data_IF_444726308673
#
_entry.id   IF_444726308673
#
_cell.length_a   1.000
_cell.length_b   1.000
_cell.length_c   1.000
_cell.angle_alpha   90.00
_cell.angle_beta   90.00
_cell.angle_gamma   90.00
#
_symmetry.space_group_name_H-M   'P 1'
#
loop_
_entity.id
_entity.type
_entity.pdbx_description
1 polymer ?
#
# COMPACT_ATOMS: atom_id res chain seq x y z
N UNK A 1 19.46 -18.93 72.30
CA UNK A 1 19.32 -20.34 71.28
C UNK A 1 17.69 -20.12 70.81
N UNK A 2 17.33 -19.70 69.52
CA UNK A 2 18.03 -20.35 68.59
C UNK A 2 17.21 -19.99 67.21
N UNK A 3 17.95 -19.33 66.16
CA UNK A 3 17.90 -18.48 64.78
C UNK A 3 16.76 -19.63 64.24
N UNK A 4 15.83 -18.78 63.13
CA UNK A 4 15.23 -19.29 61.91
C UNK A 4 13.94 -18.40 61.54
N UNK A 5 13.70 -17.58 60.29
CA UNK A 5 14.26 -18.11 59.24
C UNK A 5 13.71 -16.86 58.51
N UNK A 6 14.82 -15.84 57.76
CA UNK A 6 14.65 -14.82 57.18
C UNK A 6 14.73 -15.17 55.51
N UNK A 7 14.23 -15.89 54.73
CA UNK A 7 13.60 -15.58 53.58
C UNK A 7 13.05 -16.92 53.02
N UNK A 8 11.50 -15.83 52.57
CA UNK A 8 10.34 -16.45 51.86
C UNK A 8 9.89 -15.72 50.67
N UNK A 9 10.62 -14.53 50.29
CA UNK A 9 10.03 -13.83 49.24
C UNK A 9 10.97 -14.80 48.07
N UNK A 10 10.91 -15.44 47.70
CA UNK A 10 11.37 -16.36 47.00
C UNK A 10 10.02 -17.06 46.09
N UNK A 11 9.79 -15.49 45.35
CA UNK A 11 8.52 -15.75 44.65
C UNK A 11 8.95 -16.66 43.33
N UNK A 12 8.75 -17.83 43.48
CA UNK A 12 8.93 -18.57 42.43
C UNK A 12 8.01 -18.07 41.49
N UNK A 13 8.16 -17.33 40.36
CA UNK A 13 7.60 -16.91 39.37
C UNK A 13 8.11 -18.52 37.96
N UNK A 14 7.28 -19.27 38.38
CA UNK A 14 6.94 -20.39 37.59
C UNK A 14 6.72 -20.20 36.48
N UNK A 15 7.02 -20.21 35.13
CA UNK A 15 6.48 -19.68 33.85
C UNK A 15 6.29 -21.11 33.32
N UNK A 16 5.16 -21.30 32.60
CA UNK A 16 4.83 -22.13 31.92
C UNK A 16 4.92 -22.02 30.61
N UNK A 17 5.54 -22.29 29.72
CA UNK A 17 6.09 -22.59 28.20
C UNK A 17 4.99 -23.45 27.86
N UNK A 18 3.92 -22.33 27.01
CA UNK A 18 2.78 -23.30 26.16
C UNK A 18 3.06 -23.15 24.90
N UNK A 19 2.64 -24.04 23.75
CA UNK A 19 3.02 -23.91 22.57
C UNK A 19 1.39 -23.86 22.06
N UNK A 20 1.23 -23.00 20.94
CA UNK A 20 0.41 -22.70 20.26
C UNK A 20 0.80 -23.41 18.95
N UNK A 21 -0.53 -24.18 18.44
CA UNK A 21 -0.78 -24.41 16.89
C UNK A 21 -0.06 -24.41 16.03
N UNK A 22 0.17 -22.70 15.61
CA UNK A 22 1.01 -22.27 15.13
C UNK A 22 2.88 -22.33 15.15
N UNK A 23 2.99 -22.97 16.01
CA UNK A 23 4.15 -23.37 16.58
C UNK A 23 5.10 -22.44 17.28
N UNK A 24 3.77 -21.19 17.46
CA UNK A 24 4.85 -20.13 18.18
C UNK A 24 4.60 -20.24 19.81
N UNK A 25 5.77 -20.32 20.81
CA UNK A 25 6.32 -20.46 21.94
C UNK A 25 6.23 -19.34 23.05
N UNK A 26 5.09 -19.24 23.80
CA UNK A 26 5.70 -17.85 24.73
C UNK A 26 5.71 -18.34 26.10
N UNK A 27 5.63 -17.78 27.44
CA UNK A 27 6.11 -17.75 28.56
C UNK A 27 5.29 -17.27 29.19
N UNK A 28 3.85 -18.09 30.34
CA UNK A 28 3.05 -17.17 30.85
C UNK A 28 3.08 -17.38 32.61
N UNK A 29 3.24 -16.50 33.02
CA UNK A 29 3.45 -16.45 34.33
C UNK A 29 2.13 -17.61 35.03
N UNK A 30 2.50 -18.87 35.76
CA UNK A 30 1.69 -20.02 36.46
C UNK A 30 0.97 -18.69 37.41
N UNK A 31 -0.74 -18.38 37.23
CA UNK A 31 -1.00 -18.46 38.57
C UNK A 31 -1.40 -19.47 39.39
N UNK A 32 -0.55 -19.36 40.84
CA UNK A 32 -0.99 -20.11 41.83
C UNK A 32 -2.57 -20.83 42.37
N UNK A 33 -3.29 -21.39 41.57
CA UNK A 33 -4.87 -22.03 42.18
C UNK A 33 -4.09 -21.81 43.99
N UNK A 34 -5.33 -21.32 44.85
CA UNK A 34 -5.44 -21.65 46.19
C UNK A 34 -5.58 -22.67 46.59
N UNK A 35 -5.28 -23.86 46.19
CA UNK A 35 -5.66 -25.09 46.61
C UNK A 35 -5.43 -26.07 47.96
N UNK A 36 -5.50 -25.08 48.83
CA UNK A 36 -5.33 -25.54 50.41
C UNK A 36 -6.87 -25.88 50.95
N UNK A 37 -8.23 -26.14 50.27
CA UNK A 37 -9.32 -26.77 50.80
C UNK A 37 -9.65 -27.76 49.68
N UNK A 38 -10.44 -28.01 50.31
CA UNK A 38 -11.55 -29.01 48.62
C UNK A 38 -12.84 -28.80 48.82
N UNK A 39 -12.69 -27.74 47.72
CA UNK A 39 -14.23 -27.02 47.59
C UNK A 39 -14.63 -27.72 46.18
N UNK A 40 -16.23 -27.77 46.12
CA UNK A 40 -16.96 -28.47 45.44
C UNK A 40 -16.24 -29.09 43.95
N UNK A 41 -16.90 -30.08 43.12
CA UNK A 41 -16.59 -30.08 41.86
C UNK A 41 -17.24 -29.14 41.12
N UNK A 42 -16.47 -28.36 40.25
CA UNK A 42 -16.59 -27.15 39.29
C UNK A 42 -18.06 -27.77 38.18
N UNK A 43 -19.24 -26.95 38.18
CA UNK A 43 -19.91 -27.06 36.92
C UNK A 43 -19.54 -27.79 35.72
N UNK A 44 -19.85 -28.92 35.33
CA UNK A 44 -19.14 -29.35 34.26
C UNK A 44 -20.22 -29.00 33.10
N UNK A 45 -20.17 -27.51 32.23
CA UNK A 45 -21.05 -27.32 31.73
C UNK A 45 -19.56 -26.29 30.76
N UNK A 46 -18.65 -26.11 30.78
CA UNK A 46 -17.50 -25.19 30.49
C UNK A 46 -16.51 -25.29 29.67
N UNK A 47 -16.89 -27.07 29.62
CA UNK A 47 -15.85 -27.65 28.77
C UNK A 47 -15.77 -27.51 27.14
N UNK A 48 -17.08 -27.44 26.91
CA UNK A 48 -17.69 -27.54 25.10
C UNK A 48 -18.04 -26.23 24.18
N UNK A 49 -17.23 -25.25 24.71
CA UNK A 49 -17.54 -24.03 23.71
C UNK A 49 -16.06 -23.63 23.16
N UNK A 50 -14.88 -23.68 23.47
CA UNK A 50 -13.76 -23.19 22.67
C UNK A 50 -13.91 -23.15 20.73
N UNK A 51 -14.32 -25.15 20.63
CA UNK A 51 -14.19 -24.95 19.38
C UNK A 51 -15.28 -24.15 18.17
N UNK A 52 -16.50 -23.69 18.71
CA UNK A 52 -17.33 -22.44 18.04
C UNK A 52 -16.99 -21.71 17.69
N UNK A 53 -15.80 -20.68 18.84
CA UNK A 53 -15.83 -19.55 18.34
C UNK A 53 -13.85 -19.74 17.40
N UNK A 54 -13.79 -20.66 17.82
CA UNK A 54 -12.36 -20.81 16.99
C UNK A 54 -13.00 -21.41 15.35
N UNK A 55 -13.79 -22.26 15.05
CA UNK A 55 -14.71 -22.77 13.74
C UNK A 55 -14.98 -21.26 13.02
N UNK A 56 -15.74 -20.18 14.00
CA UNK A 56 -16.21 -18.74 13.26
C UNK A 56 -15.06 -18.27 12.85
N UNK A 57 -13.71 -18.00 13.73
CA UNK A 57 -12.86 -17.31 13.38
C UNK A 57 -11.71 -17.84 12.25
N UNK A 58 -12.15 -18.95 12.19
CA UNK A 58 -11.71 -19.83 10.97
C UNK A 58 -12.51 -19.67 9.72
N UNK A 59 -13.40 -19.50 9.92
CA UNK A 59 -14.68 -19.09 8.48
C UNK A 59 -14.29 -17.80 7.89
N UNK A 60 -14.57 -17.05 9.10
CA UNK A 60 -14.31 -15.47 8.76
C UNK A 60 -13.04 -15.17 8.17
N UNK A 61 -11.51 -15.65 8.74
CA UNK A 61 -10.37 -15.79 7.95
C UNK A 61 -10.62 -16.08 6.09
N UNK A 62 -11.25 -17.66 6.48
CA UNK A 62 -11.08 -18.11 5.04
C UNK A 62 -12.16 -17.26 3.92
N UNK A 63 -13.47 -16.32 4.50
CA UNK A 63 -14.10 -15.19 3.90
C UNK A 63 -13.34 -14.58 3.69
N UNK A 64 -12.88 -13.66 4.34
CA UNK A 64 -11.62 -12.87 4.00
C UNK A 64 -10.64 -13.01 2.72
N UNK A 65 -9.47 -14.46 3.36
CA UNK A 65 -8.94 -14.74 2.48
C UNK A 65 -9.10 -14.86 0.90
N UNK A 66 -10.51 -15.25 0.71
CA UNK A 66 -11.61 -15.48 -0.16
C UNK A 66 -11.92 -14.16 -1.65
N UNK A 67 -12.47 -13.39 -0.66
CA UNK A 67 -12.66 -12.12 -1.18
C UNK A 67 -11.28 -10.88 -1.38
N UNK A 68 -10.11 -11.55 -0.87
CA UNK A 68 -8.98 -10.65 -0.92
C UNK A 68 -8.22 -11.12 -2.40
N UNK A 69 -8.79 -12.78 -2.33
CA UNK A 69 -8.59 -13.50 -3.90
C UNK A 69 -8.88 -13.28 -4.85
N UNK A 70 -10.30 -12.92 -4.44
CA UNK A 70 -11.20 -12.26 -5.86
C UNK A 70 -10.43 -10.98 -6.34
N UNK A 71 -10.87 -9.76 -5.51
CA UNK A 71 -10.17 -8.65 -5.69
C UNK A 71 -9.31 -8.57 -6.42
N UNK A 72 -7.63 -9.08 -6.29
CA UNK A 72 -6.46 -8.70 -6.60
C UNK A 72 -6.53 -9.77 -8.03
N UNK A 73 -7.34 -11.24 -8.19
CA UNK A 73 -7.65 -11.50 -9.61
C UNK A 73 -8.29 -10.84 -10.06
N UNK A 74 -9.64 -10.17 -10.18
CA UNK A 74 -9.88 -9.01 -10.87
C UNK A 74 -8.95 -7.98 -11.21
N UNK A 75 -8.49 -7.31 -10.14
CA UNK A 75 -7.36 -5.77 -10.76
C UNK A 75 -6.52 -6.58 -11.26
N UNK A 76 -6.14 -8.00 -11.23
CA UNK A 76 -5.06 -8.75 -12.33
C UNK A 76 -5.38 -8.47 -13.63
N UNK A 77 -6.70 -9.23 -13.71
CA UNK A 77 -7.35 -9.32 -14.87
C UNK A 77 -7.54 -8.25 -16.14
N UNK A 78 -8.06 -6.39 -14.97
CA UNK A 78 -7.80 -5.69 -15.44
C UNK A 78 -6.75 -5.00 -16.20
N UNK A 79 -5.97 -5.12 -14.87
CA UNK A 79 -4.22 -4.94 -15.45
C UNK A 79 -3.62 -5.17 -16.84
N UNK A 80 -4.30 -6.70 -17.41
CA UNK A 80 -3.41 -7.67 -18.16
C UNK A 80 -4.72 -6.86 -19.36
N UNK A 81 -6.11 -6.55 -19.24
CA UNK A 81 -6.62 -6.25 -20.15
C UNK A 81 -6.07 -4.92 -20.87
N UNK A 82 -5.89 -3.73 -19.77
CA UNK A 82 -5.38 -2.77 -19.87
C UNK A 82 -4.21 -2.82 -20.86
N UNK A 83 -2.99 -3.70 -20.18
CA UNK A 83 -1.89 -4.02 -21.02
C UNK A 83 -1.61 -4.24 -22.37
N UNK A 84 -2.93 -5.68 -22.88
CA UNK A 84 -2.97 -5.79 -24.06
C UNK A 84 -3.53 -4.64 -25.25
N UNK A 85 -4.59 -3.99 -24.89
CA UNK A 85 -5.31 -2.85 -25.12
C UNK A 85 -3.77 -2.07 -25.44
N UNK A 86 -2.89 -1.50 -24.97
CA UNK A 86 -1.92 -0.50 -24.94
C UNK A 86 -1.26 -1.39 -25.59
N UNK A 87 -0.35 -2.87 -26.20
CA UNK A 87 0.04 -3.16 -27.06
C UNK A 87 -0.34 -3.28 -28.25
N UNK A 88 -1.92 -3.40 -28.41
CA UNK A 88 -2.57 -3.31 -29.72
C UNK A 88 -2.24 -1.82 -30.47
N UNK A 89 -2.51 -0.80 -29.41
CA UNK A 89 -2.36 0.64 -30.27
C UNK A 89 -0.60 0.90 -30.50
N UNK A 90 -0.11 0.04 -29.65
CA UNK A 90 1.77 0.12 -30.02
C UNK A 90 1.75 -0.55 -31.63
N UNK A 91 1.06 -1.65 -31.43
CA UNK A 91 1.15 -2.95 -32.67
C UNK A 91 0.83 -1.74 -34.13
N UNK A 92 -0.72 -1.23 -34.14
CA UNK A 92 -1.08 -0.46 -35.00
C UNK A 92 -0.49 0.33 -35.40
N UNK A 93 -0.08 1.50 -34.38
CA UNK A 93 1.24 2.71 -34.77
C UNK A 93 2.32 1.92 -35.18
N UNK A 94 2.50 1.19 -35.18
CA UNK A 94 4.31 0.65 -35.62
C UNK A 94 3.50 0.31 -36.85
N UNK A 95 2.70 -0.54 -37.13
CA UNK A 95 2.21 -1.19 -38.56
C UNK A 95 1.80 0.08 -39.86
N UNK A 96 1.16 0.77 -38.98
CA UNK A 96 0.99 2.29 -39.84
C UNK A 96 2.07 3.53 -39.90
N UNK A 97 3.20 3.12 -39.42
CA UNK A 97 4.73 3.77 -39.41
C UNK A 97 5.74 2.61 -40.82
N UNK A 98 5.29 1.68 -40.33
CA UNK A 98 5.59 0.42 -41.73
C UNK A 98 5.15 0.84 -42.78
N UNK A 99 4.09 0.70 -43.13
CA UNK A 99 2.86 0.70 -44.51
C UNK A 99 3.45 2.32 -44.94
N UNK A 100 3.68 3.16 -44.07
CA UNK A 100 3.97 4.38 -44.36
C UNK A 100 5.66 4.69 -45.11
N UNK A 101 6.59 4.02 -44.11
CA UNK A 101 8.12 3.65 -44.79
C UNK A 101 7.76 3.07 -46.46
N UNK A 102 6.91 1.87 -46.31
CA UNK A 102 7.32 0.83 -47.35
C UNK A 102 6.54 1.78 -48.47
N UNK A 103 5.53 2.30 -48.55
CA UNK A 103 4.45 3.41 -49.30
C UNK A 103 5.71 4.72 -49.40
N UNK A 104 6.52 5.48 -48.48
CA UNK A 104 7.78 6.23 -49.36
C UNK A 104 8.67 5.74 -50.02
N UNK A 105 8.86 4.64 -49.60
CA UNK A 105 10.03 3.80 -50.16
C UNK A 105 9.48 3.39 -51.99
N UNK A 106 8.23 3.16 -52.15
CA UNK A 106 7.35 2.80 -53.53
C UNK A 106 7.53 4.27 -53.96
N UNK A 107 6.63 5.21 -53.70
CA UNK A 107 6.89 6.97 -54.25
C UNK A 107 8.30 6.95 -54.05
N UNK A 108 9.38 6.89 -53.54
CA UNK A 108 10.52 7.39 -53.94
C UNK A 108 11.02 6.23 -54.97
N UNK A 109 10.87 5.25 -55.34
CA UNK A 109 11.47 4.42 -56.76
C UNK A 109 10.40 4.63 -58.12
N UNK A 110 9.28 5.58 -57.75
CA UNK A 110 8.20 6.71 -58.69
C UNK A 110 8.59 7.43 -58.88
N UNK A 111 9.03 8.04 -57.78
CA UNK A 111 9.29 9.28 -57.85
C UNK A 111 10.72 10.04 -58.29
N UNK A 112 11.55 8.88 -58.57
CA UNK A 112 12.42 9.08 -59.59
C UNK A 112 12.59 9.58 -61.32
N UNK A 113 10.90 9.91 -61.35
CA UNK A 113 10.41 10.32 -62.55
C UNK A 113 9.85 11.11 -62.49
N UNK A 114 9.44 11.90 -61.02
CA UNK A 114 8.48 12.82 -60.85
C UNK A 114 8.91 14.26 -60.06
N UNK A 115 8.85 15.57 -60.52
CA UNK A 115 8.78 17.01 -60.52
C UNK A 115 8.65 17.27 -58.99
N UNK A 116 9.41 18.05 -58.64
CA UNK A 116 9.63 18.50 -57.27
C UNK A 116 9.35 19.29 -56.81
N UNK A 117 7.39 19.74 -57.44
CA UNK A 117 6.38 20.30 -56.40
C UNK A 117 5.52 19.59 -55.56
N UNK A 118 5.68 18.00 -55.63
CA UNK A 118 4.59 16.70 -54.94
C UNK A 118 5.89 16.36 -53.50
N UNK A 119 6.66 16.78 -53.81
CA UNK A 119 7.75 16.41 -52.40
C UNK A 119 7.81 17.37 -51.53
N UNK A 120 7.41 18.64 -51.78
CA UNK A 120 6.91 20.00 -50.73
C UNK A 120 5.90 19.79 -50.21
N UNK A 121 4.70 19.61 -50.93
CA UNK A 121 3.64 19.13 -50.56
C UNK A 121 3.48 17.83 -49.09
N UNK A 122 4.53 16.75 -49.60
CA UNK A 122 4.32 15.88 -48.90
C UNK A 122 5.33 16.13 -47.56
N UNK A 123 6.17 17.00 -47.37
CA UNK A 123 6.93 17.73 -46.36
C UNK A 123 5.96 18.75 -45.79
N UNK A 124 5.41 19.02 -46.03
CA UNK A 124 4.22 20.09 -45.00
C UNK A 124 3.02 19.31 -44.86
N UNK A 125 2.66 18.52 -44.89
CA UNK A 125 1.76 17.19 -44.61
C UNK A 125 2.31 16.56 -43.33
N UNK A 126 3.74 16.03 -43.11
CA UNK A 126 4.22 15.52 -42.05
C UNK A 126 4.86 16.63 -41.26
N UNK A 127 4.97 18.40 -42.06
CA UNK A 127 5.11 18.91 -40.87
C UNK A 127 3.86 19.18 -39.88
N UNK A 128 2.23 19.45 -40.65
CA UNK A 128 1.32 19.61 -40.08
C UNK A 128 1.30 18.65 -38.87
N UNK A 129 1.80 17.28 -39.46
CA UNK A 129 1.20 16.06 -38.35
C UNK A 129 2.25 15.72 -37.23
N UNK A 130 3.71 16.36 -37.70
CA UNK A 130 4.00 16.40 -36.39
C UNK A 130 4.08 17.68 -35.29
N UNK A 131 3.35 18.69 -35.78
CA UNK A 131 2.96 19.70 -34.72
C UNK A 131 1.55 19.53 -34.47
N UNK A 132 1.04 18.82 -35.05
CA UNK A 132 -0.43 18.04 -33.99
C UNK A 132 -0.06 17.21 -33.37
N UNK A 133 1.32 16.41 -33.57
CA UNK A 133 1.48 15.42 -32.33
C UNK A 133 2.12 16.17 -31.61
N UNK A 134 3.04 16.84 -31.44
CA UNK A 134 3.50 17.87 -30.53
C UNK A 134 2.81 18.76 -29.88
N UNK A 135 1.74 19.14 -30.52
CA UNK A 135 0.28 19.79 -29.27
C UNK A 135 -0.48 18.35 -28.40
N UNK A 136 -0.46 17.75 -29.07
CA UNK A 136 -1.16 17.04 -28.07
C UNK A 136 -0.64 16.18 -26.89
N UNK A 137 0.58 16.23 -27.20
CA UNK A 137 1.53 15.60 -26.28
C UNK A 137 1.57 16.94 -25.02
N UNK A 138 1.77 18.42 -25.25
CA UNK A 138 1.79 19.34 -24.76
C UNK A 138 0.49 19.44 -23.86
N UNK A 139 -0.50 18.88 -24.32
CA UNK A 139 -1.84 18.92 -23.40
C UNK A 139 -1.94 17.64 -22.72
N UNK A 140 -1.35 16.41 -23.00
CA UNK A 140 -1.25 15.57 -22.04
C UNK A 140 0.09 15.60 -20.63
N UNK A 141 1.02 17.13 -21.57
CA UNK A 141 2.17 17.13 -20.12
C UNK A 141 1.29 18.48 -19.20
N UNK A 142 0.49 19.01 -19.90
CA UNK A 142 -0.41 20.13 -19.43
C UNK A 142 -1.37 19.04 -18.06
N UNK A 143 -2.39 18.51 -18.57
CA UNK A 143 -2.85 17.57 -18.00
C UNK A 143 -2.11 16.89 -16.53
N UNK A 144 -0.94 16.74 -16.54
CA UNK A 144 -0.18 15.59 -15.69
C UNK A 144 0.23 16.57 -14.83
N UNK A 145 1.17 17.55 -15.34
CA UNK A 145 1.63 18.98 -14.49
C UNK A 145 0.58 19.51 -13.53
N UNK A 146 -0.66 19.48 -13.87
CA UNK A 146 -2.10 20.06 -13.56
C UNK A 146 -1.94 19.55 -12.43
N UNK A 147 -2.26 17.59 -12.26
CA UNK A 147 -2.67 16.83 -11.40
C UNK A 147 -1.54 16.87 -10.25
N UNK A 148 -0.33 17.17 -10.74
CA UNK A 148 0.84 17.16 -9.71
C UNK A 148 0.88 17.94 -8.91
N UNK A 149 0.23 19.17 -9.49
CA UNK A 149 0.04 20.80 -8.50
C UNK A 149 -1.02 20.40 -7.96
N UNK A 150 -2.30 20.11 -8.28
CA UNK A 150 -3.30 19.44 -7.09
C UNK A 150 -2.97 18.16 -6.01
N UNK A 151 -2.04 17.76 -6.22
CA UNK A 151 -1.33 16.49 -5.07
C UNK A 151 -0.48 17.67 -4.62
N UNK A 152 0.16 17.98 -5.09
CA UNK A 152 1.29 19.18 -4.09
C UNK A 152 0.56 19.47 -2.96
N UNK A 153 -0.96 20.65 -3.65
CA UNK A 153 -1.74 21.36 -2.56
C UNK A 153 -1.98 20.98 -1.89
N UNK A 154 -2.81 19.69 -1.84
CA UNK A 154 -3.19 18.64 -0.46
C UNK A 154 -2.03 18.02 0.43
N UNK A 155 -1.26 17.86 -0.40
CA UNK A 155 0.11 17.84 0.64
C UNK A 155 0.90 18.63 1.65
N UNK A 156 0.96 19.78 0.93
CA UNK A 156 0.68 21.09 1.77
C UNK A 156 -0.06 21.30 2.59
N UNK A 157 -1.70 21.24 2.47
CA UNK A 157 -2.12 21.41 3.57
C UNK A 157 -2.68 20.77 4.54
N UNK A 158 -2.21 19.20 4.58
CA UNK A 158 -2.06 17.95 5.23
C UNK A 158 -0.62 18.50 6.25
N UNK A 159 0.53 18.58 5.83
CA UNK A 159 1.72 19.51 6.51
C UNK A 159 1.24 20.36 7.15
N UNK A 160 0.43 21.39 6.99
CA UNK A 160 -0.02 22.57 7.51
C UNK A 160 -0.90 22.08 8.35
N UNK A 161 -1.62 21.39 8.85
CA UNK A 161 -2.50 20.71 9.20
C UNK A 161 -1.97 19.85 10.66
N UNK A 162 -1.15 19.15 10.06
CA UNK A 162 0.34 18.57 11.08
C UNK A 162 0.67 19.69 12.27
N UNK A 163 1.65 20.53 11.52
CA UNK A 163 2.30 21.44 11.92
C UNK A 163 1.30 22.20 13.16
N UNK A 164 0.56 22.65 12.51
CA UNK A 164 -0.66 23.28 13.66
C UNK A 164 -1.25 22.68 14.54
N UNK A 165 -1.79 21.69 14.24
CA UNK A 165 -1.84 20.60 15.56
C UNK A 165 -0.51 20.11 16.62
N UNK A 166 0.45 20.01 15.97
CA UNK A 166 1.87 20.27 16.66
C UNK A 166 1.76 21.84 17.53
N UNK A 167 1.81 22.47 17.23
CA UNK A 167 1.90 24.23 17.55
C UNK A 167 0.49 23.91 18.71
N UNK A 168 -0.61 23.52 18.63
CA UNK A 168 -1.88 23.86 19.31
C UNK A 168 -2.06 22.84 20.42
N UNK A 169 -0.76 22.37 20.73
CA UNK A 169 -1.06 20.81 22.21
C UNK A 169 -0.25 21.67 23.34
N UNK A 170 -1.69 21.37 24.15
CA UNK A 170 -1.37 22.28 25.34
C UNK A 170 0.02 21.89 26.27
N UNK A 171 0.58 20.45 25.99
CA UNK A 171 1.84 20.71 26.65
C UNK A 171 2.81 21.83 26.31
N UNK A 172 2.54 22.55 25.09
CA UNK A 172 3.70 23.62 24.95
C UNK A 172 3.48 25.32 25.87
N UNK A 173 2.09 25.09 26.49
CA UNK A 173 2.28 25.83 27.93
C UNK A 173 2.66 27.50 27.82
N UNK A 174 2.82 28.28 28.83
CA UNK A 174 3.86 29.64 28.65
C UNK A 174 5.19 29.28 28.08
N UNK A 175 5.65 30.01 27.07
CA UNK A 175 6.72 29.98 26.50
C UNK A 175 8.07 30.14 27.84
N UNK A 176 7.39 31.31 28.53
CA UNK A 176 8.03 31.41 29.82
C UNK A 176 8.36 30.02 30.65
N UNK A 177 7.43 29.44 30.73
CA UNK A 177 7.54 28.33 31.67
C UNK A 177 8.50 26.97 31.22
N UNK A 178 8.01 26.44 30.05
CA UNK A 178 9.10 25.77 29.42
C UNK A 178 10.54 26.40 29.38
N UNK A 179 10.62 27.26 29.03
CA UNK A 179 12.16 28.06 29.44
C UNK A 179 12.92 27.83 30.72
N UNK A 180 11.88 28.05 32.00
CA UNK A 180 12.24 27.57 33.16
C UNK A 180 12.38 26.46 33.26
N UNK A 181 11.76 25.35 32.53
CA UNK A 181 11.65 23.55 32.75
C UNK A 181 13.00 23.09 32.19
N UNK A 182 13.61 23.87 31.18
CA UNK A 182 14.73 23.44 30.29
C UNK A 182 15.93 24.22 30.90
N UNK A 183 15.92 25.31 31.72
CA UNK A 183 17.36 25.35 32.12
C UNK A 183 17.47 25.40 33.62
N UNK A 184 16.32 25.02 34.33
CA UNK A 184 16.57 24.28 35.53
C UNK A 184 16.71 22.98 36.04
N UNK A 185 17.90 22.34 34.90
CA UNK A 185 18.85 21.18 34.72
C UNK A 185 19.89 21.22 34.67
#
# INVERSE_FOLDING_TARGET
>A
MESTSSAAWQNDDVWELRRDDDGFVYKRKKRRRLDDDPAPPPPSSAADLPDDTEARRREWREKALLKLKTQYTAEIEHWELLSNRLKEMEEKTSQIQRRRLEQRERDQTASFDGSGVERNQCLESVLDELLLQAEAQESIIADVSSLCDTVEAMCRTEEEDVAQSLIDLPIWGSPRELMRSLCDG
#
